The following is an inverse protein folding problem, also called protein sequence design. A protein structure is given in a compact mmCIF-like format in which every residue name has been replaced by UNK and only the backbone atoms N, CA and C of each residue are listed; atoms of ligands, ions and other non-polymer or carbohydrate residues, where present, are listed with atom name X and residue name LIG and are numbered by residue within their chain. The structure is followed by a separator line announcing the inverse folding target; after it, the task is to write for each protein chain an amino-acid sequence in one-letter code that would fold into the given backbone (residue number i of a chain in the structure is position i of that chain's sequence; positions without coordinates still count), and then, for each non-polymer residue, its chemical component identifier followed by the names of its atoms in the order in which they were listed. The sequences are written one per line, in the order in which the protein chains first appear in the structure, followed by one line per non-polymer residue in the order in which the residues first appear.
data_IF_932495077373
#
_entry.id   IF_932495077373
#
_cell.length_a   1.000
_cell.length_b   1.000
_cell.length_c   1.000
_cell.angle_alpha   90.00
_cell.angle_beta   90.00
_cell.angle_gamma   90.00
#
_symmetry.space_group_name_H-M   'P 1'
#
loop_
_entity.id
_entity.type
_entity.pdbx_description
1 polymer ?
#
# COMPACT_ATOMS: atom_id res chain seq x y z
N UNK A 1 4.03 -12.04 -7.54
CA UNK A 1 3.41 -11.96 -9.40
C UNK A 1 4.30 -13.01 -10.00
N UNK A 2 5.31 -12.89 -10.43
CA UNK A 2 5.96 -14.04 -10.95
C UNK A 2 6.51 -14.94 -10.44
N UNK A 3 7.23 -15.01 -9.48
CA UNK A 3 7.52 -16.23 -9.08
C UNK A 3 6.23 -16.88 -7.94
N UNK A 4 6.27 -16.49 -7.11
CA UNK A 4 4.43 -17.08 -6.44
C UNK A 4 3.38 -17.38 -6.74
N UNK A 5 2.86 -16.54 -7.82
CA UNK A 5 1.59 -16.42 -8.21
C UNK A 5 1.40 -17.16 -9.85
N UNK A 6 2.65 -16.89 -10.41
CA UNK A 6 3.28 -17.86 -11.96
C UNK A 6 2.24 -16.56 -12.62
N UNK A 7 2.02 -15.48 -12.67
CA UNK A 7 1.43 -14.98 -13.30
C UNK A 7 2.36 -14.40 -14.40
N UNK A 8 3.37 -15.05 -15.18
CA UNK A 8 4.07 -15.26 -16.31
C UNK A 8 3.49 -16.05 -17.89
N UNK A 9 3.61 -15.85 -19.34
CA UNK A 9 3.13 -16.32 -20.17
C UNK A 9 4.36 -17.49 -20.69
N UNK A 10 5.52 -16.90 -19.63
CA UNK A 10 6.61 -18.06 -20.60
C UNK A 10 6.85 -19.20 -19.41
N UNK A 11 6.65 -18.80 -18.03
CA UNK A 11 6.97 -20.19 -16.90
C UNK A 11 5.61 -20.76 -16.54
N UNK A 12 4.50 -20.07 -16.83
CA UNK A 12 3.03 -20.65 -16.73
C UNK A 12 3.07 -20.68 -14.64
N UNK A 13 2.00 -21.34 -14.27
CA UNK A 13 1.29 -21.09 -12.86
C UNK A 13 1.98 -22.43 -12.16
N UNK A 14 3.26 -21.92 -11.82
CA UNK A 14 4.00 -22.79 -10.88
C UNK A 14 4.37 -21.90 -9.74
N UNK A 15 4.46 -22.34 -8.66
CA UNK A 15 5.26 -21.55 -7.32
C UNK A 15 6.00 -22.09 -6.95
N UNK A 16 7.24 -21.13 -7.65
CA UNK A 16 8.44 -21.15 -7.35
C UNK A 16 8.89 -20.48 -6.06
N UNK A 17 8.41 -20.21 -4.51
CA UNK A 17 8.82 -19.46 -3.53
C UNK A 17 8.23 -20.75 -2.61
N UNK A 18 7.19 -21.60 -2.52
CA UNK A 18 6.88 -22.65 -1.77
C UNK A 18 8.10 -23.78 -1.37
N UNK A 19 8.79 -23.98 -0.43
CA UNK A 19 9.44 -25.42 -0.40
C UNK A 19 8.87 -26.48 -0.64
N UNK A 20 7.67 -26.26 -0.53
CA UNK A 20 6.65 -27.83 -0.01
C UNK A 20 6.66 -28.07 -1.77
N UNK A 21 6.88 -27.40 -2.86
CA UNK A 21 6.80 -28.05 -4.25
C UNK A 21 8.34 -28.39 -4.77
N UNK A 22 8.40 -29.38 -5.23
CA UNK A 22 9.92 -29.80 -5.70
C UNK A 22 10.78 -28.33 -7.09
N UNK A 23 9.69 -27.66 -7.34
CA UNK A 23 9.98 -26.24 -8.59
C UNK A 23 10.43 -24.98 -7.27
N UNK A 24 9.98 -24.89 -6.41
CA UNK A 24 10.67 -23.99 -5.37
C UNK A 24 11.79 -24.47 -4.89
N UNK A 25 11.38 -25.71 -4.18
CA UNK A 25 12.69 -26.42 -3.68
C UNK A 25 14.03 -26.41 -4.83
N UNK A 26 14.09 -26.54 -5.98
CA UNK A 26 15.14 -26.49 -6.95
C UNK A 26 14.30 -25.95 -8.06
N UNK A 27 15.38 -24.70 -8.36
CA UNK A 27 15.53 -24.03 -9.31
C UNK A 27 16.31 -23.91 -10.22
N UNK A 28 16.36 -24.28 -10.95
CA UNK A 28 17.92 -24.35 -12.63
C UNK A 28 18.10 -23.04 -12.74
N UNK A 29 19.42 -22.82 -13.41
CA UNK A 29 19.56 -21.55 -13.62
C UNK A 29 19.21 -20.85 -14.85
N UNK A 30 18.60 -21.56 -15.84
CA UNK A 30 17.80 -21.31 -16.96
C UNK A 30 16.35 -20.48 -15.97
N UNK A 31 15.50 -21.58 -15.29
CA UNK A 31 14.18 -20.72 -15.16
C UNK A 31 14.37 -19.43 -14.36
N UNK A 32 15.58 -19.48 -13.41
CA UNK A 32 16.03 -18.01 -13.12
C UNK A 32 16.23 -16.89 -13.45
N UNK A 33 16.47 -17.01 -14.66
CA UNK A 33 16.98 -15.97 -15.92
C UNK A 33 15.79 -16.11 -16.52
N UNK A 34 14.98 -16.62 -16.92
CA UNK A 34 13.59 -16.72 -17.42
C UNK A 34 12.93 -15.33 -16.43
N UNK A 35 12.89 -15.80 -15.66
CA UNK A 35 11.91 -14.77 -14.03
C UNK A 35 12.53 -13.97 -13.91
N UNK A 36 13.93 -13.58 -13.67
CA UNK A 36 14.74 -11.66 -13.81
C UNK A 36 14.23 -11.27 -15.17
N UNK A 37 13.98 -11.79 -16.25
CA UNK A 37 13.86 -11.36 -17.72
C UNK A 37 12.30 -10.63 -17.72
N UNK A 38 11.40 -11.52 -17.21
CA UNK A 38 9.93 -11.47 -16.88
C UNK A 38 9.50 -9.92 -16.16
N UNK A 39 10.29 -9.93 -14.90
CA UNK A 39 10.07 -9.03 -14.10
C UNK A 39 10.40 -8.19 -14.26
N UNK A 40 11.75 -7.80 -15.17
CA UNK A 40 12.53 -6.84 -15.78
C UNK A 40 11.43 -6.26 -17.19
N UNK A 41 11.05 -7.10 -17.95
CA UNK A 41 9.31 -6.80 -18.61
C UNK A 41 8.30 -5.72 -18.01
N UNK A 42 8.09 -6.34 -16.95
CA UNK A 42 7.07 -6.50 -16.34
C UNK A 42 6.77 -4.34 -15.86
N UNK A 43 8.17 -4.24 -15.49
CA UNK A 43 8.88 -2.82 -15.02
C UNK A 43 8.54 -2.32 -15.84
N UNK A 44 9.98 -2.32 -17.45
CA UNK A 44 9.86 -1.72 -18.45
C UNK A 44 8.20 -1.56 -18.67
N UNK A 45 7.40 -2.29 -18.84
CA UNK A 45 6.32 -1.93 -19.60
C UNK A 45 5.75 -0.84 -18.55
N UNK A 46 5.13 -1.44 -17.54
CA UNK A 46 4.48 -0.84 -16.39
C UNK A 46 4.88 0.84 -16.18
N UNK A 47 6.25 1.30 -16.39
CA UNK A 47 7.13 2.32 -16.84
C UNK A 47 6.23 3.70 -17.66
N UNK A 48 7.20 2.43 -18.34
CA UNK A 48 6.45 3.09 -19.95
C UNK A 48 4.51 3.84 -20.31
N UNK A 49 4.33 2.82 -19.74
CA UNK A 49 2.67 2.79 -19.84
C UNK A 49 2.42 4.29 -18.77
N UNK A 50 2.78 3.83 -17.47
CA UNK A 50 2.30 5.13 -16.63
C UNK A 50 3.45 6.51 -17.16
N UNK A 51 4.49 6.63 -17.58
CA UNK A 51 5.16 7.54 -18.22
C UNK A 51 4.23 8.03 -19.52
N UNK A 52 3.87 7.39 -20.11
CA UNK A 52 3.25 7.98 -21.33
C UNK A 52 1.72 8.74 -20.69
N UNK A 53 0.73 8.16 -19.93
CA UNK A 53 0.09 8.11 -19.12
C UNK A 53 -0.40 9.77 -18.39
N UNK A 54 1.02 9.90 -17.91
CA UNK A 54 1.21 11.10 -16.91
C UNK A 54 1.51 12.52 -17.96
N UNK A 55 2.23 11.80 -19.07
CA UNK A 55 2.61 13.13 -20.13
C UNK A 55 1.45 13.01 -21.14
N UNK A 56 0.63 12.58 -21.19
CA UNK A 56 -0.86 12.72 -22.01
C UNK A 56 -1.41 13.49 -21.21
N UNK A 57 -2.03 13.30 -19.87
CA UNK A 57 -2.41 14.37 -18.16
C UNK A 57 -1.33 15.32 -18.05
N UNK A 58 -0.82 15.99 -18.79
CA UNK A 58 0.24 17.13 -18.55
C UNK A 58 -0.14 18.08 -17.73
N UNK A 59 -1.65 18.68 -17.97
CA UNK A 59 -2.36 19.45 -17.67
C UNK A 59 -2.82 19.40 -16.31
N UNK A 60 -3.55 18.39 -16.08
CA UNK A 60 -3.56 17.90 -15.00
C UNK A 60 -2.93 18.06 -14.20
N UNK A 61 -1.73 17.49 -13.99
CA UNK A 61 -0.47 17.23 -13.16
C UNK A 61 0.09 18.37 -12.99
N UNK A 62 0.38 19.75 -13.79
CA UNK A 62 0.75 20.91 -13.41
C UNK A 62 -0.75 21.74 -12.83
N UNK A 63 -1.97 21.65 -12.65
CA UNK A 63 -3.08 22.08 -11.97
C UNK A 63 -2.43 21.26 -11.17
N UNK A 64 -2.61 19.98 -10.14
CA UNK A 64 -2.17 19.60 -8.69
C UNK A 64 -0.89 20.02 -8.39
N UNK A 65 0.25 20.04 -9.05
CA UNK A 65 0.90 20.69 -8.43
C UNK A 65 1.25 22.35 -8.00
N UNK A 66 -0.06 22.97 -9.09
CA UNK A 66 0.03 24.42 -8.57
C UNK A 66 -0.71 24.38 -7.29
N UNK A 67 -1.50 23.42 -6.93
CA UNK A 67 -2.66 23.57 -6.14
C UNK A 67 -1.76 23.27 -4.62
N UNK A 68 -0.77 22.33 -4.80
CA UNK A 68 0.13 21.60 -3.67
C UNK A 68 0.97 22.82 -3.38
N UNK A 69 1.27 23.73 -4.26
CA UNK A 69 2.27 24.85 -3.73
C UNK A 69 1.75 26.00 -2.76
N UNK A 70 0.28 25.95 -2.90
CA UNK A 70 -0.97 26.78 -2.51
C UNK A 70 -0.86 26.13 -1.07
N UNK A 71 -1.29 25.00 -0.77
CA UNK A 71 -2.17 24.29 0.15
C UNK A 71 -1.34 23.33 1.05
N UNK A 72 0.04 23.00 0.60
CA UNK A 72 0.87 21.78 1.07
C UNK A 72 0.37 20.69 1.00
N UNK A 73 -0.62 20.24 1.13
CA UNK A 73 -1.81 18.91 1.34
C UNK A 73 -3.12 19.02 0.04
N UNK A 74 -3.13 18.05 -0.06
CA UNK A 74 -4.69 17.58 -0.56
C UNK A 74 -5.53 16.52 -0.39
N UNK A 75 -6.80 16.55 -0.04
CA UNK A 75 -7.60 15.35 0.28
C UNK A 75 -7.95 14.96 -1.08
N UNK A 76 -8.28 13.28 -1.02
CA UNK A 76 -9.06 12.53 -2.45
C UNK A 76 -10.17 13.17 -2.88
N UNK A 77 -10.96 13.35 -2.08
CA UNK A 77 -11.94 14.63 -2.97
C UNK A 77 -11.58 16.00 -3.48
N UNK A 78 -10.61 16.52 -2.95
CA UNK A 78 -10.32 17.98 -3.68
C UNK A 78 -9.42 17.46 -4.93
N UNK A 79 -8.27 16.65 -4.77
CA UNK A 79 -7.61 15.93 -5.33
C UNK A 79 -8.78 15.44 -7.37
N UNK A 80 -9.96 14.75 -6.97
CA UNK A 80 -10.88 14.79 -7.67
C UNK A 80 -11.44 16.12 -8.54
N UNK A 81 -11.78 16.90 -8.16
CA UNK A 81 -11.98 17.93 -8.02
C UNK A 81 -11.30 19.02 -8.82
N UNK A 82 -9.99 18.85 -8.67
CA UNK A 82 -8.90 19.95 -9.63
C UNK A 82 -8.59 18.72 -10.95
N UNK A 83 -8.79 17.97 -11.16
CA UNK A 83 -8.85 16.85 -12.43
C UNK A 83 -9.54 17.01 -12.79
N UNK A 84 -11.35 17.29 -12.52
CA UNK A 84 -12.23 18.22 -13.21
C UNK A 84 -12.43 19.47 -13.71
N UNK A 85 -10.94 19.70 -13.13
CA UNK A 85 -10.80 21.41 -13.64
C UNK A 85 -11.83 22.52 -13.06
N UNK A 86 -11.81 21.86 -11.42
CA UNK A 86 -12.94 22.94 -10.89
C UNK A 86 -11.75 23.24 -9.55
N UNK A 87 -11.61 24.66 -9.31
CA UNK A 87 -10.78 25.85 -8.57
C UNK A 87 -11.47 25.26 -6.57
N UNK A 88 -10.21 24.86 -6.25
CA UNK A 88 -10.35 24.87 -4.80
C UNK A 88 -10.67 26.30 -4.33
N UNK A 89 -11.62 26.05 -3.37
CA UNK A 89 -11.72 27.60 -2.44
C UNK A 89 -10.85 27.61 -1.54
N UNK A 90 -10.49 28.92 -1.08
CA UNK A 90 -9.04 28.91 0.10
C UNK A 90 -9.32 28.29 1.31
N UNK A 91 -8.52 27.27 1.76
CA UNK A 91 -8.48 26.39 2.83
C UNK A 91 -9.04 27.33 4.34
N UNK A 92 -10.12 26.84 4.62
CA UNK A 92 -10.91 26.94 5.73
C UNK A 92 -10.11 26.66 6.97
N UNK A 93 -9.42 26.83 7.67
CA UNK A 93 -8.59 26.74 8.67
C UNK A 93 -9.53 25.02 9.65
N UNK A 94 -9.02 24.00 9.72
CA UNK A 94 -9.83 23.21 10.12
C UNK A 94 -9.13 23.25 11.34
N UNK A 95 -10.53 24.27 12.18
CA UNK A 95 -10.45 24.19 14.00
C UNK A 95 -9.99 22.70 14.73
N UNK A 96 -8.52 22.71 15.36
CA UNK A 96 -8.61 21.72 15.76
C UNK A 96 -9.46 21.32 16.75
N UNK A 97 -10.63 20.60 16.27
CA UNK A 97 -11.20 20.03 18.01
C UNK A 97 -10.30 19.23 18.63
N UNK A 98 -9.23 19.58 19.54
CA UNK A 98 -8.93 19.52 20.99
C UNK A 98 -9.51 18.71 21.80
N UNK A 99 -9.93 17.49 20.99
CA UNK A 99 -10.32 16.42 22.27
C UNK A 99 -8.97 16.51 23.73
N UNK A 100 -9.37 17.60 24.69
CA UNK A 100 -8.58 17.72 25.63
C UNK A 100 -9.82 16.38 26.66
N UNK A 101 -9.17 15.16 26.52
CA UNK A 101 -9.71 14.01 27.16
C UNK A 101 -8.35 13.53 28.14
N UNK A 102 -8.26 14.83 29.26
CA UNK A 102 -7.21 14.62 30.72
C UNK A 102 -8.85 14.27 31.71
N UNK A 103 -8.88 12.44 31.15
CA UNK A 103 -9.33 12.02 32.82
C UNK A 103 -8.66 10.71 32.45
N UNK A 104 -7.42 10.70 33.36
CA UNK A 104 -6.69 10.08 34.16
C UNK A 104 -8.32 8.77 35.01
N UNK A 105 -8.13 7.60 34.96
CA UNK A 105 -8.65 6.96 35.16
C UNK A 105 -7.79 7.22 36.76
N UNK A 106 -8.69 7.13 37.99
CA UNK A 106 -7.92 7.84 39.42
C UNK A 106 -7.33 5.85 39.68
N UNK A 107 -5.63 5.70 40.36
CA UNK A 107 -5.17 4.61 41.21
C UNK A 107 -5.94 4.60 41.94
N UNK A 108 -5.97 2.86 41.99
CA UNK A 108 -6.26 2.19 42.58
C UNK A 108 -6.49 1.81 43.99
N UNK A 109 -7.67 1.18 44.12
CA UNK A 109 -7.46 0.51 45.61
C UNK A 109 -8.02 -1.06 45.41
N UNK A 110 -7.32 -1.49 46.72
CA UNK A 110 -6.66 -3.14 46.68
C UNK A 110 -8.59 -3.70 46.94
N UNK A 111 -8.45 -5.02 46.02
CA UNK A 111 -9.30 -6.07 46.93
C UNK A 111 -9.00 -7.92 46.17
N UNK A 112 -8.17 -8.51 46.70
CA UNK A 112 -7.89 -9.76 47.03
C UNK A 112 -9.38 -10.19 46.37
N UNK A 113 -8.92 -11.62 45.43
CA UNK A 113 -9.12 -13.23 45.39
C UNK A 113 -8.93 -13.29 44.50
N UNK A 114 -7.98 -14.51 45.14
CA UNK A 114 -7.38 -15.56 43.72
C UNK A 114 -8.94 -16.83 43.38
N UNK A 115 -9.04 -17.47 41.94
CA UNK A 115 -9.49 -18.74 41.74
C UNK A 115 -8.79 -19.19 40.85
N UNK A 116 -7.82 -20.10 41.09
CA UNK A 116 -6.87 -21.25 40.38
C UNK A 116 -7.54 -21.97 39.87
N UNK A 117 -8.01 -22.27 38.05
CA UNK A 117 -8.87 -23.24 37.70
C UNK A 117 -7.92 -24.34 37.44
N UNK A 118 -7.96 -25.84 38.07
CA UNK A 118 -7.47 -26.81 38.06
C UNK A 118 -7.46 -27.34 36.04
N UNK A 119 -6.49 -27.13 36.03
CA UNK A 119 -6.39 -28.23 34.57
C UNK A 119 -6.53 -29.79 34.42
N UNK A 120 -6.85 -30.24 34.12
CA UNK A 120 -7.53 -31.98 33.78
C UNK A 120 -6.22 -32.58 32.76
N UNK A 121 -5.69 -32.89 33.07
CA UNK A 121 -4.49 -33.90 32.18
C UNK A 121 -5.22 -34.97 32.17
N UNK A 122 -5.62 -35.73 30.65
CA UNK A 122 -5.63 -37.16 30.46
C UNK A 122 -5.35 -37.37 28.77
#
# INVERSE_FOLDING_TARGET
MVRRFGFSGDLGFVDYESSDTPEGAYMSDETKGKIEKEVSTLLQNSYTEIKQMLLSHREELESIAKHLMQHETLSGDELKRIVNGETLPARKEKVSIHHHCSKMPPAGTESMKGKQRPVSIT
#
